data_IF_305850353074
#
_entry.id   IF_305850353074
#
_cell.length_a   1.000
_cell.length_b   1.000
_cell.length_c   1.000
_cell.angle_alpha   90.00
_cell.angle_beta   90.00
_cell.angle_gamma   90.00
#
_symmetry.space_group_name_H-M   'P 1'
#
loop_
_entity.id
_entity.type
_entity.pdbx_description
1 polymer ?
#
# COMPACT_ATOMS: atom_id res chain seq x y z
N UNK A 1 17.22 7.27 1.17
CA UNK A 1 17.51 8.03 2.24
C UNK A 1 16.58 7.12 3.40
N UNK A 2 17.10 6.80 4.52
CA UNK A 2 16.83 6.24 5.50
C UNK A 2 15.10 7.07 6.03
N UNK A 3 13.91 6.42 6.41
CA UNK A 3 12.61 6.80 6.77
C UNK A 3 12.14 7.44 7.96
N UNK A 4 13.62 7.14 9.00
CA UNK A 4 14.02 7.73 9.98
C UNK A 4 14.84 7.75 10.59
N UNK A 5 15.94 8.51 10.67
CA UNK A 5 17.25 9.15 10.86
C UNK A 5 16.92 9.20 12.15
N UNK A 6 16.25 9.56 13.22
CA UNK A 6 15.94 9.55 14.60
C UNK A 6 16.16 8.43 15.30
N UNK A 7 17.12 8.27 16.11
CA UNK A 7 17.86 7.12 17.25
C UNK A 7 16.59 7.04 17.99
N UNK A 8 14.97 7.49 17.85
CA UNK A 8 14.17 6.82 18.62
C UNK A 8 13.81 5.46 19.23
N UNK A 9 13.66 4.53 20.28
CA UNK A 9 13.22 3.70 20.46
C UNK A 9 11.81 3.29 19.22
N UNK A 10 12.45 2.79 17.67
CA UNK A 10 10.98 2.55 17.02
C UNK A 10 9.84 1.55 17.47
N UNK A 11 9.11 2.09 18.00
CA UNK A 11 7.50 1.12 18.48
C UNK A 11 7.34 -0.27 17.57
N UNK A 12 7.51 0.18 16.22
CA UNK A 12 6.95 -0.99 14.94
C UNK A 12 8.41 -0.77 13.80
N UNK A 13 9.39 -1.47 14.43
CA UNK A 13 10.70 -1.74 13.53
C UNK A 13 10.49 -1.62 12.41
N UNK A 14 9.73 -2.19 11.92
CA UNK A 14 9.51 -3.40 10.57
C UNK A 14 8.12 -2.25 9.69
N UNK A 15 7.82 -1.36 10.41
CA UNK A 15 6.93 -0.36 9.37
C UNK A 15 7.87 0.02 8.15
N UNK A 16 9.03 0.53 8.28
CA UNK A 16 9.44 1.00 6.93
C UNK A 16 9.62 -0.09 5.73
N UNK A 17 9.80 -1.57 5.98
CA UNK A 17 9.63 -2.61 5.20
C UNK A 17 8.34 -2.99 4.77
N UNK A 18 7.61 -2.78 5.20
CA UNK A 18 5.59 -2.89 5.00
C UNK A 18 5.77 -1.67 3.86
N UNK A 19 6.41 -0.18 3.88
CA UNK A 19 6.19 0.73 3.41
C UNK A 19 6.71 0.59 1.78
N UNK A 20 8.20 -0.17 1.69
CA UNK A 20 8.62 -0.80 0.61
C UNK A 20 8.19 -2.03 -0.24
N UNK A 21 7.21 -2.78 0.75
CA UNK A 21 6.77 -4.04 -0.13
C UNK A 21 5.38 -3.08 -0.66
N UNK A 22 4.98 -2.04 -0.39
CA UNK A 22 3.82 -1.77 -1.12
C UNK A 22 3.74 -0.22 -2.32
N UNK A 23 5.34 0.18 -2.01
CA UNK A 23 5.64 1.07 -2.68
C UNK A 23 4.97 1.08 -4.32
N UNK A 24 5.47 -0.13 -4.91
CA UNK A 24 4.53 -0.43 -6.16
C UNK A 24 3.10 -0.40 -6.39
N UNK A 25 2.30 -0.34 -5.27
CA UNK A 25 0.71 -0.03 -5.09
C UNK A 25 0.18 1.26 -5.16
N UNK A 26 -0.10 1.63 -6.61
CA UNK A 26 -1.25 3.09 -7.34
C UNK A 26 -2.63 3.11 -7.46
N UNK A 27 -2.99 4.28 -7.16
CA UNK A 27 -4.79 4.12 -7.12
C UNK A 27 -4.80 5.54 -8.21
N UNK A 28 -4.74 5.39 -9.65
CA UNK A 28 -4.92 6.36 -10.65
C UNK A 28 -6.65 6.62 -10.55
N UNK A 29 -6.99 8.21 -11.07
CA UNK A 29 -8.19 8.39 -11.29
C UNK A 29 -8.10 8.94 -12.29
N UNK A 30 -9.16 8.50 -13.42
CA UNK A 30 -8.85 9.26 -14.70
C UNK A 30 -10.38 9.83 -14.40
N UNK A 31 -10.28 11.35 -15.15
CA UNK A 31 -11.26 12.10 -14.96
C UNK A 31 -11.94 12.99 -16.68
N UNK A 32 -12.89 12.66 -17.08
CA UNK A 32 -13.26 12.88 -18.56
C UNK A 32 -14.46 13.59 -18.53
N UNK A 33 -14.49 14.79 -19.13
CA UNK A 33 -15.30 15.69 -18.97
C UNK A 33 -16.56 15.85 -17.71
N UNK A 34 -17.67 15.89 -18.55
CA UNK A 34 -18.23 15.55 -17.18
C UNK A 34 -18.90 14.08 -17.05
N UNK A 35 -17.88 13.01 -17.58
CA UNK A 35 -18.11 11.58 -17.17
C UNK A 35 -17.38 11.20 -15.44
N UNK A 36 -18.59 10.14 -14.93
CA UNK A 36 -18.14 9.55 -13.71
C UNK A 36 -16.69 9.11 -13.86
N UNK A 37 -15.85 9.44 -12.96
CA UNK A 37 -14.18 9.31 -12.11
C UNK A 37 -14.20 7.88 -12.48
N UNK A 38 -13.03 7.08 -13.59
CA UNK A 38 -12.74 6.04 -13.90
C UNK A 38 -11.57 5.53 -12.58
N UNK A 39 -11.41 4.54 -11.80
CA UNK A 39 -10.25 4.32 -10.98
C UNK A 39 -9.48 3.09 -11.61
N UNK A 40 -8.42 3.42 -11.24
CA UNK A 40 -7.54 1.96 -11.43
C UNK A 40 -6.64 1.64 -10.54
N UNK A 41 -6.39 0.77 -10.49
CA UNK A 41 -5.55 0.44 -8.92
C UNK A 41 -4.79 -0.87 -9.73
N UNK A 42 -3.54 -0.41 -9.11
CA UNK A 42 -2.48 -1.82 -9.05
C UNK A 42 -3.47 -2.93 -8.27
N UNK A 43 -3.19 -3.90 -9.17
CA UNK A 43 -2.94 -5.52 -8.47
C UNK A 43 -2.16 -5.88 -7.70
N UNK A 44 -2.45 -6.43 -6.43
CA UNK A 44 -1.99 -6.59 -5.55
C UNK A 44 -0.78 -8.11 -6.07
N UNK A 45 0.26 -8.10 -5.27
CA UNK A 45 0.91 -9.13 -5.79
C UNK A 45 0.53 -10.39 -4.22
N UNK A 46 1.16 -11.97 -4.97
CA UNK A 46 0.80 -12.86 -3.66
C UNK A 46 1.64 -12.66 -2.50
N UNK A 47 2.95 -12.14 -2.25
CA UNK A 47 3.49 -11.22 -1.21
C UNK A 47 2.53 -10.11 -0.60
N UNK A 48 1.74 -8.93 -1.12
CA UNK A 48 1.58 -7.92 -0.78
C UNK A 48 0.33 -8.39 -0.21
N UNK A 49 -1.02 -9.96 -0.96
CA UNK A 49 -1.49 -9.99 0.01
C UNK A 49 -1.33 -11.25 1.33
N UNK A 50 -0.47 -11.86 1.05
CA UNK A 50 -0.06 -12.64 2.27
C UNK A 50 0.06 -11.46 3.16
N UNK A 51 0.86 -10.46 3.60
CA UNK A 51 1.07 -9.68 4.55
C UNK A 51 -0.14 -8.87 5.09
N UNK A 52 -0.96 -8.67 3.93
CA UNK A 52 -2.42 -8.24 4.07
C UNK A 52 -3.45 -9.06 5.12
N UNK A 53 -2.63 -10.50 5.03
CA UNK A 53 -3.91 -11.69 5.59
C UNK A 53 -2.99 -11.20 6.81
N UNK A 54 -1.69 -11.66 7.30
CA UNK A 54 -1.18 -11.59 8.64
C UNK A 54 -1.46 -10.48 9.00
N UNK A 55 -1.38 -9.37 8.82
CA UNK A 55 -2.15 -7.85 9.82
C UNK A 55 -3.69 -7.74 9.75
N UNK A 56 -4.21 -9.12 9.54
CA UNK A 56 -5.52 -8.67 9.62
C UNK A 56 -6.62 -7.86 8.54
N UNK A 57 -6.13 -7.96 8.26
CA UNK A 57 -6.75 -7.13 6.54
C UNK A 57 -6.78 -7.71 5.24
N UNK A 58 -7.92 -9.08 5.63
CA UNK A 58 -8.03 -9.91 4.20
C UNK A 58 -8.69 -9.27 3.72
N UNK A 59 -9.50 -8.25 3.54
CA UNK A 59 -10.44 -7.47 2.23
C UNK A 59 -9.95 -5.90 1.85
N UNK A 60 -8.56 -5.79 2.82
CA UNK A 60 -8.20 -4.55 1.87
C UNK A 60 -7.62 -5.03 0.09
N UNK A 61 -7.81 -6.23 -0.04
CA UNK A 61 -7.51 -6.56 -1.32
C UNK A 61 -8.76 -6.95 -2.42
N UNK A 62 -9.89 -6.95 -2.06
CA UNK A 62 -11.16 -7.37 -2.48
C UNK A 62 -12.04 -6.05 -3.26
N UNK A 63 -11.43 -5.66 -4.47
CA UNK A 63 -11.18 -4.63 -5.08
C UNK A 63 -11.96 -5.37 -6.42
#
# INVERSE_FOLDING_TARGET
MPLYPEGRACRYPTVPRLIEVFESVQRHTLLVGKKPPVVFTTKLTRLQRQILSLLGMPRAHDG
#
